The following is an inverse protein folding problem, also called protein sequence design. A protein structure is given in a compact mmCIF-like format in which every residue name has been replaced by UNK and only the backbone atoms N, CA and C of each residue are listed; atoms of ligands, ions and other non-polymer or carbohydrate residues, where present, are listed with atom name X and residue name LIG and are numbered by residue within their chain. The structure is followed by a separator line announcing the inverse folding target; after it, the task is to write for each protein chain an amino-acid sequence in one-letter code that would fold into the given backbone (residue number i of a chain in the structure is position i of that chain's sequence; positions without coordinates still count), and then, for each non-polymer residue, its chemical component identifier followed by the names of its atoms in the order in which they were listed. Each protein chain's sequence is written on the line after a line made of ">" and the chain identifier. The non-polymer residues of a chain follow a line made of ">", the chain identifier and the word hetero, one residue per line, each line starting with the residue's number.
data_IF_736493609152
#
_entry.id   IF_736493609152
#
_cell.length_a   1.000
_cell.length_b   1.000
_cell.length_c   1.000
_cell.angle_alpha   90.00
_cell.angle_beta   90.00
_cell.angle_gamma   90.00
#
_symmetry.space_group_name_H-M   'P 1'
#
loop_
_entity.id
_entity.type
_entity.pdbx_description
1 polymer ?
#
# COMPACT_ATOMS: atom_id res chain seq x y z
N UNK A 1 5.10 -5.89 -58.97
CA UNK A 1 4.87 -7.32 -57.69
C UNK A 1 5.67 -5.99 -56.41
N UNK A 2 5.32 -5.44 -55.08
CA UNK A 2 5.91 -4.23 -54.49
C UNK A 2 6.15 -5.60 -53.12
N UNK A 3 7.15 -5.85 -52.83
CA UNK A 3 7.31 -6.80 -51.63
C UNK A 3 6.69 -5.81 -50.05
N UNK A 4 5.76 -6.08 -49.32
CA UNK A 4 5.85 -5.21 -47.88
C UNK A 4 6.71 -6.11 -47.04
N UNK A 5 7.20 -5.75 -46.45
CA UNK A 5 7.82 -6.58 -45.59
C UNK A 5 7.75 -6.03 -44.34
N UNK A 6 6.95 -7.00 -43.59
CA UNK A 6 6.45 -6.82 -42.16
C UNK A 6 7.28 -7.46 -41.49
N UNK A 7 8.19 -6.34 -40.74
CA UNK A 7 9.03 -6.78 -39.06
C UNK A 7 7.91 -5.90 -38.47
N UNK A 8 7.35 -6.46 -37.22
CA UNK A 8 6.78 -6.25 -36.02
C UNK A 8 7.55 -7.06 -34.87
N UNK A 9 8.71 -6.69 -34.78
CA UNK A 9 9.19 -6.89 -33.71
C UNK A 9 9.12 -6.33 -32.31
N UNK A 10 8.65 -6.35 -31.44
CA UNK A 10 8.57 -5.53 -30.49
C UNK A 10 7.32 -6.31 -29.39
N UNK A 11 7.96 -6.68 -28.37
CA UNK A 11 7.46 -7.02 -27.30
C UNK A 11 6.61 -5.80 -26.55
N UNK A 12 5.40 -6.31 -26.64
CA UNK A 12 4.26 -5.50 -25.46
C UNK A 12 4.84 -5.72 -23.93
N UNK A 13 5.77 -5.79 -23.39
CA UNK A 13 5.94 -5.99 -22.54
C UNK A 13 5.07 -5.03 -21.44
N UNK A 14 3.67 -5.12 -20.71
CA UNK A 14 2.89 -3.78 -20.36
C UNK A 14 3.54 -3.39 -19.15
N UNK A 15 3.80 -2.15 -19.61
CA UNK A 15 4.75 -1.48 -18.88
C UNK A 15 4.05 -1.68 -17.33
N UNK A 16 4.78 -2.34 -16.35
CA UNK A 16 4.40 -2.67 -15.12
C UNK A 16 4.80 -1.39 -14.05
N UNK A 17 4.20 -0.57 -13.84
CA UNK A 17 4.22 0.29 -12.93
C UNK A 17 4.87 -0.11 -12.11
N UNK A 18 6.82 0.21 -12.16
CA UNK A 18 7.58 -0.28 -11.32
C UNK A 18 7.24 0.09 -10.09
N UNK A 19 6.58 1.60 -9.61
CA UNK A 19 6.13 2.13 -8.71
C UNK A 19 5.86 1.24 -7.59
N UNK A 20 4.91 0.38 -7.86
CA UNK A 20 4.16 -0.40 -6.81
C UNK A 20 5.00 -1.76 -6.63
N UNK A 21 5.84 -2.19 -7.28
CA UNK A 21 7.04 -3.30 -6.90
C UNK A 21 7.69 -3.02 -5.32
N UNK A 22 8.35 -1.56 -5.54
CA UNK A 22 8.89 -1.47 -4.15
C UNK A 22 8.29 -1.56 -2.79
N UNK A 23 6.92 -2.14 -3.09
CA UNK A 23 6.22 -2.22 -1.15
C UNK A 23 5.84 -3.54 -1.50
N UNK A 24 6.52 -4.64 -2.43
CA UNK A 24 6.35 -5.92 -2.19
C UNK A 24 6.87 -6.58 -1.28
N UNK A 25 6.51 -7.36 -0.30
CA UNK A 25 6.31 -8.10 1.05
C UNK A 25 6.44 -6.79 1.86
N UNK A 26 6.17 -5.39 2.03
CA UNK A 26 6.60 -4.35 2.86
C UNK A 26 5.11 -4.48 3.48
N UNK A 27 4.86 -4.56 4.99
CA UNK A 27 3.51 -3.77 5.28
C UNK A 27 3.18 -2.51 5.52
N UNK A 28 2.15 -2.23 4.81
CA UNK A 28 2.09 -1.04 4.28
C UNK A 28 0.43 -0.25 4.25
N UNK A 29 0.71 0.33 4.25
CA UNK A 29 -1.13 0.88 4.06
C UNK A 29 -1.57 2.10 3.28
N UNK A 30 -2.80 1.82 2.73
CA UNK A 30 -3.10 1.73 1.48
C UNK A 30 -4.26 2.81 1.68
N UNK A 31 -4.57 4.03 1.42
CA UNK A 31 -5.65 4.67 1.46
C UNK A 31 -6.64 4.95 0.16
N UNK A 32 -7.45 4.76 0.11
CA UNK A 32 -8.27 4.79 -1.22
C UNK A 32 -9.43 6.05 -1.63
N UNK A 33 -9.48 6.47 -2.80
CA UNK A 33 -10.79 7.17 -3.18
C UNK A 33 -12.09 6.88 -2.29
N UNK A 34 -12.01 5.27 -2.43
CA UNK A 34 -13.53 4.95 -1.44
C UNK A 34 -14.05 5.74 -0.29
N UNK A 35 -15.07 6.13 0.47
CA UNK A 35 -15.88 6.71 0.86
C UNK A 35 -16.87 6.32 1.89
N UNK A 36 -16.53 5.87 3.17
CA UNK A 36 -18.13 5.47 4.00
C UNK A 36 -18.70 6.71 3.91
N UNK A 37 -20.00 7.11 3.49
CA UNK A 37 -20.86 8.01 3.90
C UNK A 37 -21.80 7.31 5.49
N UNK A 38 -21.34 8.35 5.85
CA UNK A 38 -22.11 8.00 7.48
C UNK A 38 -23.23 8.99 6.94
N UNK A 39 -24.55 8.30 7.50
CA UNK A 39 -25.63 9.05 7.19
C UNK A 39 -25.88 9.92 8.39
N UNK A 40 -26.30 11.21 8.59
CA UNK A 40 -26.61 11.98 9.98
C UNK A 40 -27.73 11.50 10.56
N UNK A 41 -27.05 11.24 12.03
CA UNK A 41 -27.81 10.87 12.87
C UNK A 41 -28.66 12.12 13.85
N UNK A 42 -29.26 11.97 13.89
CA UNK A 42 -30.95 13.09 14.87
C UNK A 42 -29.91 14.39 15.16
N UNK A 43 -28.83 14.57 15.12
CA UNK A 43 -28.34 15.96 15.55
C UNK A 43 -28.51 16.57 14.49
N UNK A 44 -29.68 17.48 14.51
CA UNK A 44 -29.58 18.54 13.08
C UNK A 44 -27.89 19.54 13.32
N UNK A 45 -27.43 19.63 12.03
CA UNK A 45 -26.17 20.23 11.66
C UNK A 45 -24.90 19.47 11.24
N UNK A 46 -24.97 17.99 11.06
CA UNK A 46 -23.96 17.32 10.88
C UNK A 46 -24.53 16.84 9.13
N UNK A 47 -23.37 17.53 8.51
CA UNK A 47 -23.42 17.61 7.22
C UNK A 47 -22.96 15.85 7.06
N UNK A 48 -23.25 15.22 6.10
CA UNK A 48 -22.82 13.65 6.17
C UNK A 48 -21.20 13.74 6.10
N UNK A 49 -20.69 13.31 6.94
CA UNK A 49 -18.85 12.81 7.01
C UNK A 49 -18.67 11.54 5.75
N UNK A 50 -17.94 12.23 5.26
CA UNK A 50 -17.41 10.88 3.71
C UNK A 50 -15.87 10.73 4.60
N UNK A 51 -15.46 9.67 4.87
CA UNK A 51 -14.51 8.71 5.59
C UNK A 51 -13.81 7.91 4.97
N UNK A 52 -12.27 8.06 4.17
CA UNK A 52 -11.58 7.38 3.53
C UNK A 52 -11.26 6.11 3.65
N UNK A 53 -12.05 4.85 2.52
CA UNK A 53 -11.31 3.75 2.87
C UNK A 53 -10.14 3.38 2.96
N UNK A 54 -9.22 2.92 4.50
CA UNK A 54 -7.98 2.60 4.58
C UNK A 54 -7.82 1.08 4.54
N UNK A 55 -6.73 0.06 3.66
CA UNK A 55 -6.28 -0.75 4.39
C UNK A 55 -4.97 -0.89 4.96
N UNK A 56 -4.68 -2.04 5.54
CA UNK A 56 -3.33 -2.53 5.82
C UNK A 56 -2.77 -3.93 5.81
N UNK A 57 -2.51 -4.09 5.60
CA UNK A 57 -1.36 -5.76 5.44
C UNK A 57 -0.05 -5.43 4.04
N UNK A 58 0.69 -6.88 4.55
CA UNK A 58 1.54 -6.99 3.52
C UNK A 58 1.15 -7.19 2.37
N UNK A 59 2.10 -6.26 1.22
CA UNK A 59 1.60 -6.40 -0.34
C UNK A 59 2.17 -7.71 -0.86
N UNK A 60 1.86 -8.57 -1.01
CA UNK A 60 2.10 -9.91 -1.57
C UNK A 60 2.49 -10.41 -2.93
N UNK A 61 1.41 -9.95 -3.49
CA UNK A 61 1.50 -10.16 -5.38
C UNK A 61 0.82 -8.29 -5.65
N UNK A 62 1.28 -8.07 -6.80
CA UNK A 62 0.15 -7.04 -7.47
C UNK A 62 0.15 -7.36 -9.08
N UNK A 63 -1.01 -7.61 -9.92
CA UNK A 63 -1.16 -6.98 -11.19
C UNK A 63 -1.21 -5.94 -11.90
N UNK A 64 -1.73 -5.74 -13.23
CA UNK A 64 -2.46 -4.54 -13.61
C UNK A 64 -3.45 -4.09 -13.00
N UNK A 65 -4.48 -4.53 -12.40
CA UNK A 65 -5.68 -4.13 -11.75
C UNK A 65 -5.70 -4.14 -10.09
N UNK A 66 -4.95 -4.82 -9.67
CA UNK A 66 -5.03 -4.86 -8.11
C UNK A 66 -4.19 -5.49 -7.25
N UNK A 67 -3.89 -4.84 -5.88
CA UNK A 67 -2.99 -4.60 -5.10
C UNK A 67 -3.35 -6.11 -4.01
N UNK A 68 -2.58 -7.18 -3.95
CA UNK A 68 -3.20 -8.34 -3.24
C UNK A 68 -2.70 -8.35 -1.70
N UNK A 69 -3.08 -7.97 -0.48
CA UNK A 69 -2.97 -7.61 0.72
C UNK A 69 -3.04 -8.54 1.64
N UNK A 70 -2.46 -8.91 2.66
CA UNK A 70 -2.67 -10.33 3.38
C UNK A 70 -2.58 -9.54 4.79
N UNK A 71 -3.33 -9.63 6.29
CA UNK A 71 -2.81 -9.70 7.65
C UNK A 71 -0.99 -9.91 7.69
N UNK A 72 -0.90 -11.50 7.46
CA UNK A 72 0.03 -12.19 7.53
C UNK A 72 1.11 -12.24 5.95
N UNK A 73 2.14 -12.56 6.14
CA UNK A 73 3.35 -12.03 4.79
C UNK A 73 2.59 -13.47 3.82
N UNK A 74 1.72 -14.66 4.32
CA UNK A 74 1.99 -15.43 3.60
C UNK A 74 0.61 -16.05 2.88
N UNK A 75 -0.71 -15.15 3.96
CA UNK A 75 -1.86 -15.57 2.86
C UNK A 75 -2.29 -14.24 2.98
N UNK A 76 -3.15 -14.40 1.56
CA UNK A 76 -4.04 -12.97 0.98
C UNK A 76 -5.26 -13.03 1.67
N UNK A 77 -5.33 -11.89 2.08
CA UNK A 77 -6.98 -11.98 2.55
C UNK A 77 -7.92 -10.87 1.96
N UNK A 78 -7.22 -9.52 1.39
CA UNK A 78 -7.96 -8.58 1.20
C UNK A 78 -7.31 -8.56 -0.82
N UNK A 79 -8.06 -8.24 -1.60
CA UNK A 79 -7.59 -7.23 -3.15
C UNK A 79 -8.33 -5.90 -3.22
N UNK A 80 -7.32 -4.94 -3.90
CA UNK A 80 -7.55 -3.36 -3.61
C UNK A 80 -7.13 -2.89 -5.46
N UNK A 81 -8.38 -2.46 -5.72
CA UNK A 81 -8.04 -1.58 -7.12
C UNK A 81 -6.80 -0.62 -7.35
N UNK A 82 -6.43 -0.74 -7.90
CA UNK A 82 -4.90 0.13 -8.01
C UNK A 82 -5.38 1.41 -8.67
N UNK A 83 -6.22 1.51 -9.55
CA UNK A 83 -6.82 2.64 -9.70
C UNK A 83 -7.77 3.58 -8.51
N UNK A 84 -8.21 2.94 -7.47
CA UNK A 84 -8.69 3.53 -6.47
C UNK A 84 -7.51 4.15 -5.31
N UNK A 85 -6.73 4.00 -5.60
CA UNK A 85 -5.21 3.90 -4.36
C UNK A 85 -4.70 5.43 -4.43
N UNK A 86 -4.92 6.36 -3.73
CA UNK A 86 -4.40 7.50 -4.14
C UNK A 86 -3.14 7.75 -3.01
N UNK A 87 -2.62 7.02 -2.05
CA UNK A 87 -2.05 7.09 -1.10
C UNK A 87 -1.43 5.77 -0.83
N UNK A 88 -0.08 5.38 -0.38
CA UNK A 88 0.52 4.14 -0.29
C UNK A 88 1.76 4.53 0.49
N UNK A 89 2.18 4.19 2.04
CA UNK A 89 3.23 3.74 2.69
C UNK A 89 3.26 2.73 3.39
N UNK A 90 4.29 2.80 3.02
CA UNK A 90 5.21 1.32 4.10
C UNK A 90 4.92 1.85 5.51
N UNK A 91 3.99 1.09 6.52
CA UNK A 91 4.29 1.33 8.05
C UNK A 91 5.51 0.27 8.55
N UNK A 92 6.29 1.30 8.95
CA UNK A 92 7.31 0.41 10.00
C UNK A 92 6.54 0.20 11.11
N UNK A 93 5.87 -1.50 11.30
CA UNK A 93 5.92 -2.04 12.37
C UNK A 93 7.11 -2.10 13.22
N UNK A 94 7.64 -1.13 14.18
CA UNK A 94 8.57 -1.10 15.09
C UNK A 94 8.28 -2.63 15.97
N UNK A 95 9.61 -3.02 15.92
CA UNK A 95 9.69 -4.50 16.70
C UNK A 95 9.65 -4.16 17.81
N UNK A 96 9.25 -4.69 18.71
CA UNK A 96 9.68 -4.41 20.08
C UNK A 96 11.12 -4.92 20.80
N UNK A 97 11.27 -5.91 20.05
CA UNK A 97 12.79 -5.75 20.21
C UNK A 97 13.86 -4.24 19.78
N UNK A 98 13.54 -4.15 18.49
CA UNK A 98 13.98 -2.56 18.21
C UNK A 98 13.91 -1.50 19.20
N UNK A 99 12.66 -1.38 19.28
CA UNK A 99 12.56 -0.27 20.99
C UNK A 99 13.26 -0.45 21.91
N UNK A 100 13.59 -1.59 22.11
CA UNK A 100 14.38 -2.12 23.29
C UNK A 100 16.08 -2.07 23.07
N UNK A 101 16.09 -2.34 22.35
CA UNK A 101 17.68 -2.25 21.50
C UNK A 101 18.36 -0.32 21.53
N UNK A 102 16.89 0.23 21.34
CA UNK A 102 17.17 1.79 20.55
C UNK A 102 16.98 2.45 22.46
N UNK A 103 16.03 1.82 23.20
CA UNK A 103 16.60 2.54 24.25
C UNK A 103 17.71 2.33 25.25
N UNK A 104 18.17 0.70 24.92
CA UNK A 104 19.47 0.94 25.82
C UNK A 104 20.36 1.63 24.76
N UNK A 105 20.49 1.33 23.83
CA UNK A 105 21.63 2.51 23.52
C UNK A 105 21.58 3.93 23.70
N UNK A 106 20.61 4.61 23.68
CA UNK A 106 20.26 5.89 24.51
C UNK A 106 20.56 6.02 26.09
N UNK A 107 20.44 4.92 26.90
CA UNK A 107 21.43 4.82 28.14
C UNK A 107 22.63 5.10 28.01
N UNK A 108 23.14 4.13 27.23
CA UNK A 108 24.91 3.86 27.39
C UNK A 108 25.31 5.46 26.79
N UNK A 109 24.57 6.58 26.10
CA UNK A 109 25.39 7.53 26.00
C UNK A 109 24.92 8.52 26.99
N UNK A 110 24.07 8.58 27.77
CA UNK A 110 24.15 9.19 29.32
C UNK A 110 24.80 9.11 30.26
N UNK A 111 25.39 7.77 30.02
CA UNK A 111 26.36 7.28 31.62
C UNK A 111 28.13 8.12 30.98
N UNK A 112 27.93 8.94 30.22
CA UNK A 112 29.60 9.23 29.63
C UNK A 112 30.02 11.11 29.68
N UNK A 113 29.14 11.25 30.28
CA UNK A 113 29.38 13.11 30.63
C UNK A 113 29.21 13.30 32.19
#
# INVERSE_FOLDING_TARGET
>A
MKKKNQTQDGNNMPKSDSLFQIFINEHISVVTDLSLSVAPGEVEDMDGVAIPLTFQGYLLDLDDEFLYLGETNTEVDKAIKRESVVFIQISKQEDELSRVYDEMKKRNKMDIN
#
